data_IF_666010565695
#
_entry.id   IF_666010565695
#
_cell.length_a   1.000
_cell.length_b   1.000
_cell.length_c   1.000
_cell.angle_alpha   90.00
_cell.angle_beta   90.00
_cell.angle_gamma   90.00
#
_symmetry.space_group_name_H-M   'P 1'
#
loop_
_entity.id
_entity.type
_entity.pdbx_description
1 polymer ?
#
# COMPACT_ATOMS: atom_id res chain seq x y z
N UNK A 1 85.67 4.26 24.35
CA UNK A 1 84.55 5.51 24.62
C UNK A 1 83.64 5.75 23.47
N UNK A 2 82.38 5.30 24.53
CA UNK A 2 81.00 5.80 24.90
C UNK A 2 80.94 6.67 23.56
N UNK A 3 79.54 6.55 23.15
CA UNK A 3 78.44 6.85 23.70
C UNK A 3 77.02 6.18 23.17
N UNK A 4 76.07 5.62 23.95
CA UNK A 4 74.81 5.52 23.63
C UNK A 4 73.97 6.64 23.49
N UNK A 5 72.98 6.85 22.61
CA UNK A 5 71.67 7.22 23.23
C UNK A 5 70.38 7.12 22.40
N UNK A 6 69.62 6.28 22.24
CA UNK A 6 68.60 5.62 21.55
C UNK A 6 67.56 6.36 22.54
N UNK A 7 66.60 7.25 22.11
CA UNK A 7 65.14 8.23 22.97
C UNK A 7 64.00 7.83 22.23
N UNK A 8 63.06 6.89 22.90
CA UNK A 8 62.20 6.42 22.82
C UNK A 8 61.04 7.45 23.52
N UNK A 9 60.42 7.86 23.08
CA UNK A 9 59.27 8.85 23.49
C UNK A 9 58.00 7.78 22.93
N UNK A 10 57.32 7.06 23.96
CA UNK A 10 55.86 7.19 24.30
C UNK A 10 54.87 8.24 24.92
N UNK A 11 54.16 8.19 23.90
CA UNK A 11 52.57 9.58 24.43
C UNK A 11 52.12 9.66 23.62
N UNK A 12 50.25 9.08 23.67
CA UNK A 12 49.38 9.60 23.29
C UNK A 12 48.71 8.66 22.22
N UNK A 13 47.51 7.82 22.35
CA UNK A 13 47.22 7.40 21.39
C UNK A 13 45.74 8.69 21.52
N UNK A 14 45.71 9.31 20.59
CA UNK A 14 44.52 9.99 20.20
C UNK A 14 43.62 9.20 19.38
N UNK A 15 42.61 9.19 20.23
CA UNK A 15 41.33 8.89 20.02
C UNK A 15 40.65 9.41 18.61
N UNK A 16 40.78 8.64 17.55
CA UNK A 16 40.34 9.23 16.23
C UNK A 16 38.81 9.39 16.74
N UNK A 17 38.35 10.70 16.81
CA UNK A 17 37.31 11.11 16.93
C UNK A 17 36.46 10.49 15.43
N UNK A 18 35.65 9.75 15.84
CA UNK A 18 34.87 9.64 14.33
C UNK A 18 34.13 10.90 14.26
N UNK A 19 34.42 11.67 12.94
CA UNK A 19 33.94 12.08 12.36
C UNK A 19 32.22 12.15 11.85
N UNK A 20 31.74 12.09 12.71
CA UNK A 20 29.95 12.10 11.83
C UNK A 20 30.41 12.73 10.67
N UNK A 21 30.11 12.53 9.74
CA UNK A 21 30.05 13.32 8.12
C UNK A 21 29.22 14.48 8.34
N UNK A 22 29.68 15.98 8.38
CA UNK A 22 28.70 16.96 8.27
C UNK A 22 27.83 16.43 6.87
N UNK A 23 26.83 16.70 7.76
CA UNK A 23 25.64 17.18 7.26
C UNK A 23 25.80 18.86 7.02
N UNK A 24 25.50 18.76 5.77
CA UNK A 24 25.60 20.35 4.87
C UNK A 24 24.67 21.28 5.72
N UNK A 25 25.14 21.87 6.44
CA UNK A 25 24.24 22.80 7.18
C UNK A 25 23.57 24.31 6.52
N UNK A 26 22.55 24.09 5.67
CA UNK A 26 22.09 24.76 4.99
C UNK A 26 21.49 24.35 3.26
N UNK A 27 22.03 23.03 3.00
CA UNK A 27 21.67 22.49 2.10
C UNK A 27 19.52 21.91 2.04
N UNK A 28 19.06 22.48 0.92
CA UNK A 28 17.90 22.21 1.00
C UNK A 28 17.24 20.56 1.28
N UNK A 29 16.75 20.40 2.20
CA UNK A 29 16.05 18.51 2.68
C UNK A 29 15.67 18.01 1.08
N UNK A 30 16.88 17.20 0.52
CA UNK A 30 16.65 16.24 -0.60
C UNK A 30 15.09 16.30 -1.03
N UNK A 31 14.61 16.12 -2.01
CA UNK A 31 13.18 16.55 -2.25
C UNK A 31 11.90 14.93 -1.79
N UNK A 32 11.39 14.91 -1.39
CA UNK A 32 10.98 13.81 -0.10
C UNK A 32 10.29 12.47 -1.49
N UNK A 33 11.07 11.80 -2.03
CA UNK A 33 10.79 10.61 -2.92
C UNK A 33 9.54 9.91 -2.34
N UNK A 34 8.72 10.30 -3.56
CA UNK A 34 7.47 9.35 -2.98
C UNK A 34 7.40 8.12 -2.86
N UNK A 35 6.58 7.71 -1.89
CA UNK A 35 6.83 6.32 -0.89
C UNK A 35 5.94 5.08 -1.67
N UNK A 36 6.52 4.18 -1.77
CA UNK A 36 6.17 3.17 -2.77
C UNK A 36 4.82 2.60 -2.34
N UNK A 37 3.46 2.55 -2.65
CA UNK A 37 2.72 2.70 -2.29
C UNK A 37 2.17 0.74 -2.80
N UNK A 38 1.26 0.00 -2.34
CA UNK A 38 0.84 -1.07 -3.06
C UNK A 38 -0.52 -0.40 -3.53
N UNK A 39 -0.10 -1.17 -5.22
CA UNK A 39 -1.64 -0.78 -6.16
C UNK A 39 -1.65 -2.33 -7.00
N UNK A 40 -3.00 -2.08 -7.14
CA UNK A 40 -3.33 -3.19 -7.86
C UNK A 40 -4.45 -2.61 -9.07
N UNK A 41 -4.38 -3.36 -10.47
CA UNK A 41 -5.19 -3.02 -11.36
C UNK A 41 -6.24 -3.75 -11.92
N UNK A 42 -7.80 -3.36 -11.56
CA UNK A 42 -8.63 -4.07 -12.69
C UNK A 42 -8.97 -3.46 -13.64
N UNK A 43 -8.13 -4.29 -14.81
CA UNK A 43 -8.06 -3.65 -16.29
C UNK A 43 -9.95 -3.99 -16.98
N UNK A 44 -10.48 -4.90 -16.73
CA UNK A 44 -11.92 -5.27 -16.94
C UNK A 44 -13.25 -4.09 -16.10
N UNK A 45 -12.53 -3.66 -15.03
CA UNK A 45 -13.62 -2.29 -13.96
C UNK A 45 -12.88 -1.29 -14.73
N UNK A 46 -11.56 -1.05 -15.24
CA UNK A 46 -11.16 0.00 -15.90
C UNK A 46 -10.55 1.09 -14.42
N UNK A 47 -10.45 0.49 -12.88
CA UNK A 47 -10.15 1.03 -12.16
C UNK A 47 -8.52 0.53 -11.53
N UNK A 48 -7.92 1.48 -10.65
CA UNK A 48 -6.72 1.18 -10.18
C UNK A 48 -6.95 1.05 -8.24
N UNK A 49 -6.90 -0.15 -7.78
CA UNK A 49 -6.70 -0.22 -6.04
C UNK A 49 -5.48 0.80 -5.76
N UNK A 50 -5.03 1.68 -4.75
CA UNK A 50 -4.16 1.93 -3.87
C UNK A 50 -4.34 2.05 -2.57
N UNK A 51 -3.47 0.79 -1.97
CA UNK A 51 -3.44 0.96 -0.52
C UNK A 51 -2.45 1.35 0.34
N UNK A 52 -2.20 1.27 1.49
CA UNK A 52 -1.30 1.72 2.00
C UNK A 52 0.04 1.37 2.12
N UNK A 53 1.07 1.86 2.35
CA UNK A 53 2.52 1.70 1.99
C UNK A 53 2.81 -0.05 3.01
N UNK A 54 1.95 0.05 4.09
CA UNK A 54 2.12 -1.19 5.06
C UNK A 54 1.77 -2.56 4.17
N UNK A 55 0.90 -2.31 3.22
CA UNK A 55 0.67 -3.48 2.42
C UNK A 55 2.07 -4.04 1.34
N UNK A 56 3.23 -3.36 1.38
CA UNK A 56 3.71 -3.24 0.27
C UNK A 56 4.74 -4.64 1.16
N UNK A 57 4.96 -5.43 -0.15
CA UNK A 57 5.66 -6.96 0.23
C UNK A 57 5.19 -7.50 1.15
N UNK A 58 3.68 -7.48 2.04
CA UNK A 58 3.37 -8.35 2.78
C UNK A 58 1.79 -8.86 2.00
N UNK A 59 1.57 -7.83 1.27
CA UNK A 59 -0.26 -8.00 0.44
C UNK A 59 0.33 -8.99 -0.90
N UNK A 60 -0.90 -9.81 -1.14
CA UNK A 60 -0.85 -10.37 -2.63
C UNK A 60 -2.19 -10.06 -3.15
N UNK A 61 -2.36 -9.71 -4.34
CA UNK A 61 -3.80 -9.83 -5.22
C UNK A 61 -3.78 -11.46 -5.99
N UNK A 62 -5.09 -11.73 -5.51
CA UNK A 62 -5.64 -12.70 -6.12
C UNK A 62 -6.93 -12.60 -6.67
N UNK A 63 -6.92 -12.52 -8.39
CA UNK A 63 -8.39 -12.76 -8.92
C UNK A 63 -9.28 -13.70 -7.80
N UNK A 64 -10.26 -13.22 -8.01
CA UNK A 64 -11.40 -14.22 -7.72
C UNK A 64 -11.60 -14.95 -8.52
N UNK A 65 -12.40 -16.61 -7.94
CA UNK A 65 -12.49 -17.70 -9.49
C UNK A 65 -14.15 -16.97 -10.04
N UNK A 66 -14.47 -17.89 -10.86
CA UNK A 66 -15.25 -17.21 -11.42
C UNK A 66 -17.03 -17.66 -10.81
N UNK A 67 -16.82 -18.69 -9.88
CA UNK A 67 -17.70 -19.65 -9.06
C UNK A 67 -18.18 -18.56 -7.66
N UNK A 68 -16.73 -17.54 -7.39
CA UNK A 68 -17.26 -16.59 -6.35
C UNK A 68 -18.18 -15.66 -6.64
N UNK A 69 -17.56 -14.75 -7.67
CA UNK A 69 -18.05 -14.25 -9.05
C UNK A 69 -19.62 -14.02 -8.74
N UNK A 70 -20.19 -15.61 -9.79
CA UNK A 70 -21.69 -15.94 -10.20
C UNK A 70 -21.94 -15.57 -8.76
N UNK A 71 -21.53 -16.11 -7.39
CA UNK A 71 -22.31 -16.05 -6.25
C UNK A 71 -22.66 -14.58 -5.39
N UNK A 72 -22.23 -13.82 -5.98
CA UNK A 72 -21.87 -12.20 -5.55
C UNK A 72 -22.64 -11.43 -6.85
N UNK A 73 -22.86 -12.00 -7.99
CA UNK A 73 -23.24 -11.40 -8.73
C UNK A 73 -22.42 -10.17 -9.74
N UNK A 74 -20.90 -10.45 -9.01
CA UNK A 74 -19.95 -9.41 -9.37
C UNK A 74 -19.76 -9.99 -10.89
N UNK A 75 -18.83 -8.54 -11.77
CA UNK A 75 -18.33 -9.33 -13.13
C UNK A 75 -16.96 -9.52 -13.02
N UNK A 76 -16.00 -9.11 -12.11
CA UNK A 76 -14.88 -8.78 -11.59
C UNK A 76 -14.49 -8.62 -10.67
N UNK A 77 -13.64 -9.20 -9.63
CA UNK A 77 -12.50 -8.82 -8.45
C UNK A 77 -11.69 -9.57 -8.36
N UNK A 78 -11.30 -9.00 -6.86
CA UNK A 78 -9.90 -9.51 -6.26
C UNK A 78 -9.81 -9.69 -4.71
N UNK A 79 -8.92 -11.01 -4.02
CA UNK A 79 -9.20 -10.61 -2.81
C UNK A 79 -7.45 -10.42 -2.44
N UNK A 80 -7.40 -9.40 -1.58
CA UNK A 80 -6.21 -9.24 -0.56
C UNK A 80 -5.63 -10.02 0.27
N UNK A 81 -4.58 -10.45 0.31
CA UNK A 81 -4.33 -11.71 1.11
C UNK A 81 -2.34 -11.37 1.58
N UNK A 82 -2.43 -11.88 2.96
CA UNK A 82 -1.50 -11.98 3.90
C UNK A 82 -1.05 -13.47 4.24
N UNK A 83 -0.42 -13.97 3.25
CA UNK A 83 -0.09 -15.90 3.52
C UNK A 83 -1.51 -15.90 3.05
N UNK A 84 -2.47 -16.57 4.29
CA UNK A 84 -3.65 -17.60 3.67
C UNK A 84 -4.48 -16.56 4.24
N UNK A 85 -4.72 -15.31 4.87
CA UNK A 85 -5.46 -14.72 5.32
C UNK A 85 -5.74 -13.48 4.23
N UNK A 86 -7.59 -13.56 4.28
CA UNK A 86 -7.88 -12.37 3.52
C UNK A 86 -8.30 -11.07 4.11
N UNK A 87 -7.56 -10.08 3.80
CA UNK A 87 -7.38 -8.71 4.22
C UNK A 87 -8.87 -8.08 4.05
N UNK A 88 -8.74 -8.30 2.31
CA UNK A 88 -9.98 -7.20 1.95
C UNK A 88 -10.53 -8.27 0.27
N UNK A 89 -11.54 -8.00 0.30
CA UNK A 89 -12.21 -8.57 -0.93
C UNK A 89 -12.43 -7.27 -1.55
N UNK A 90 -12.28 -6.78 -3.15
CA UNK A 90 -13.36 -6.17 -3.93
C UNK A 90 -13.63 -6.71 -4.92
N UNK A 91 -14.90 -6.38 -4.84
CA UNK A 91 -15.93 -6.59 -6.34
C UNK A 91 -16.33 -5.58 -7.19
N UNK A 92 -16.07 -5.93 -8.24
CA UNK A 92 -16.84 -4.66 -9.13
C UNK A 92 -17.74 -5.42 -10.18
N UNK A 93 -19.54 -4.77 -10.77
CA UNK A 93 -20.46 -5.17 -11.34
C UNK A 93 -20.93 -3.91 -11.93
N UNK A 94 -21.32 -3.92 -13.01
CA UNK A 94 -22.12 -3.04 -13.59
C UNK A 94 -23.40 -2.66 -12.97
N UNK A 95 -23.87 -0.93 -12.86
CA UNK A 95 -24.75 -0.68 -12.36
C UNK A 95 -26.30 -1.72 -12.68
N UNK A 96 -27.08 -1.62 -12.01
CA UNK A 96 -28.02 -2.62 -11.84
C UNK A 96 -27.88 -4.04 -10.82
N UNK A 97 -26.64 -4.49 -10.41
CA UNK A 97 -26.01 -5.57 -9.66
C UNK A 97 -26.11 -5.14 -8.18
N UNK A 98 -26.22 -3.89 -7.72
CA UNK A 98 -26.18 -3.49 -6.56
C UNK A 98 -26.86 -4.56 -5.35
N UNK A 99 -28.29 -4.42 -5.64
CA UNK A 99 -28.84 -5.60 -4.73
C UNK A 99 -28.35 -7.11 -4.63
N UNK A 100 -27.48 -7.80 -5.27
CA UNK A 100 -26.81 -8.61 -5.94
C UNK A 100 -25.29 -8.47 -4.37
N UNK A 101 -25.02 -7.66 -4.74
CA UNK A 101 -23.70 -6.99 -4.44
C UNK A 101 -24.36 -7.24 -2.86
N UNK A 102 -25.24 -6.30 -2.02
CA UNK A 102 -25.51 -6.25 -0.38
C UNK A 102 -25.70 -7.46 0.04
N UNK A 103 -26.36 -8.12 -1.07
CA UNK A 103 -26.96 -9.48 -0.31
C UNK A 103 -25.72 -10.40 -0.22
N UNK A 104 -24.57 -10.42 -1.08
CA UNK A 104 -23.64 -10.82 -0.63
C UNK A 104 -22.64 -10.31 0.28
N UNK A 105 -23.26 -9.46 1.28
CA UNK A 105 -22.91 -8.64 2.03
C UNK A 105 -21.20 -7.53 2.05
N UNK A 106 -21.46 -6.98 0.63
CA UNK A 106 -20.81 -5.83 0.77
C UNK A 106 -21.09 -4.46 0.84
N UNK A 107 -20.57 -3.33 0.65
CA UNK A 107 -20.66 -2.60 0.97
C UNK A 107 -20.02 -1.75 -0.05
N UNK A 108 -20.76 -0.57 -1.02
CA UNK A 108 -20.21 0.08 -1.99
C UNK A 108 -19.15 1.06 -1.52
N UNK A 109 -17.97 1.05 -2.37
CA UNK A 109 -17.02 1.63 -1.71
C UNK A 109 -16.91 2.93 -3.15
N UNK A 110 -17.27 2.91 -3.96
CA UNK A 110 -16.98 3.85 -5.27
C UNK A 110 -17.56 3.81 -6.75
N UNK A 111 -18.64 4.45 -7.03
CA UNK A 111 -18.88 4.55 -8.14
C UNK A 111 -18.38 5.13 -9.63
N UNK A 112 -18.67 4.74 -10.81
CA UNK A 112 -18.04 5.84 -11.98
C UNK A 112 -18.54 5.50 -13.24
N UNK A 113 -19.27 6.01 -13.94
CA UNK A 113 -19.41 5.79 -15.62
C UNK A 113 -20.31 4.33 -15.37
N UNK A 114 -21.20 3.94 -14.81
CA UNK A 114 -22.17 2.77 -15.19
C UNK A 114 -21.93 1.71 -14.21
N UNK A 115 -20.33 1.57 -13.51
CA UNK A 115 -19.68 0.82 -12.87
C UNK A 115 -19.47 1.07 -11.27
N UNK A 116 -19.97 -0.16 -10.41
CA UNK A 116 -19.44 0.08 -9.05
C UNK A 116 -18.37 -0.97 -8.84
N UNK A 117 -17.79 -0.20 -7.42
CA UNK A 117 -17.19 -1.07 -6.60
C UNK A 117 -17.30 -1.14 -5.17
N UNK A 118 -17.45 -2.49 -4.93
CA UNK A 118 -17.89 -2.73 -3.46
C UNK A 118 -16.72 -3.51 -2.63
N UNK A 119 -17.14 -3.48 -1.63
CA UNK A 119 -15.64 -3.79 -0.61
C UNK A 119 -16.68 -5.23 0.68
N UNK A 120 -15.96 -6.26 0.70
CA UNK A 120 -15.83 -7.00 1.81
C UNK A 120 -14.94 -6.80 2.56
N UNK A 121 -15.11 -6.49 3.89
CA UNK A 121 -13.92 -6.54 4.56
C UNK A 121 -14.08 -7.85 5.43
N UNK A 122 -12.62 -8.34 5.66
CA UNK A 122 -12.75 -9.42 6.04
C UNK A 122 -12.87 -9.01 8.22
N UNK A 123 -13.25 -9.85 8.68
CA UNK A 123 -13.49 -9.94 10.15
C UNK A 123 -12.03 -9.31 11.34
N UNK A 124 -10.75 -9.95 10.20
CA UNK A 124 -9.72 -10.41 10.98
C UNK A 124 -8.62 -9.55 10.48
N UNK A 125 -8.89 -8.29 9.50
CA UNK A 125 -7.46 -7.74 8.84
C UNK A 125 -6.39 -7.03 9.80
N UNK A 126 -6.64 -6.87 11.45
CA UNK A 126 -6.07 -6.81 12.27
C UNK A 126 -4.74 -5.72 11.80
N UNK A 127 -3.78 -5.56 12.28
CA UNK A 127 -2.91 -4.38 11.56
C UNK A 127 -2.72 -4.28 9.98
N UNK A 128 -3.25 -4.99 9.19
CA UNK A 128 -3.83 -4.50 7.74
C UNK A 128 -4.61 -4.21 7.04
N UNK A 129 -5.94 -4.72 8.40
CA UNK A 129 -7.39 -3.71 7.81
C UNK A 129 -6.98 -2.43 7.39
N UNK A 130 -7.80 -1.86 6.42
CA UNK A 130 -7.87 -0.33 6.00
C UNK A 130 -8.87 0.13 6.78
N UNK A 131 -8.33 1.64 7.83
CA UNK A 131 -9.63 1.96 7.95
C UNK A 131 -10.93 2.73 6.69
N UNK A 132 -11.74 3.38 7.08
CA UNK A 132 -12.81 3.83 6.46
C UNK A 132 -12.00 4.88 5.14
N UNK A 133 -11.22 6.19 6.23
CA UNK A 133 -10.79 7.06 5.28
C UNK A 133 -9.73 6.48 4.17
N UNK A 134 -8.44 5.23 4.29
CA UNK A 134 -7.94 4.77 3.35
C UNK A 134 -8.77 3.93 2.47
N UNK A 135 -10.10 3.20 2.66
CA UNK A 135 -11.12 2.69 1.43
C UNK A 135 -11.43 3.73 0.56
N UNK A 136 -12.05 5.04 1.13
CA UNK A 136 -12.70 6.41 0.32
C UNK A 136 -11.57 6.51 -0.42
N UNK A 137 -10.10 6.59 -0.27
CA UNK A 137 -9.66 7.37 -1.03
C UNK A 137 -8.78 6.15 -2.04
N UNK A 138 -9.19 4.87 -1.68
CA UNK A 138 -8.15 3.88 -2.42
C UNK A 138 -8.90 3.28 -4.08
N UNK A 139 -9.68 4.04 -4.11
CA UNK A 139 -9.75 3.53 -5.95
C UNK A 139 -9.88 4.92 -6.49
N UNK A 140 -9.16 4.84 -7.73
CA UNK A 140 -8.74 5.19 -8.84
C UNK A 140 -9.37 5.12 -10.04
N UNK A 141 -10.04 5.65 -10.66
CA UNK A 141 -10.61 5.72 -11.69
C UNK A 141 -10.02 5.71 -13.29
N UNK A 142 -10.18 5.60 -14.05
CA UNK A 142 -9.72 5.83 -15.25
C UNK A 142 -10.06 7.26 -15.77
N UNK A 143 -9.42 8.29 -16.04
CA UNK A 143 -9.68 9.25 -16.66
C UNK A 143 -10.57 10.05 -15.32
N UNK A 144 -10.65 9.46 -14.58
CA UNK A 144 -11.13 10.71 -12.96
C UNK A 144 -9.64 10.98 -12.71
N UNK A 145 -10.16 12.25 -11.74
CA UNK A 145 -8.96 12.87 -10.64
C UNK A 145 -9.16 12.02 -9.34
N UNK A 146 -7.86 11.11 -8.59
CA UNK A 146 -8.16 10.78 -7.80
C UNK A 146 -9.34 11.30 -6.58
N UNK A 147 -9.74 10.64 -6.05
CA UNK A 147 -10.82 10.88 -5.11
C UNK A 147 -12.06 12.02 -5.90
N UNK A 148 -11.94 11.67 -6.73
CA UNK A 148 -13.60 12.09 -7.48
C UNK A 148 -14.46 10.92 -7.18
N UNK A 149 -15.01 10.92 -5.99
CA UNK A 149 -16.26 10.05 -5.85
C UNK A 149 -17.80 10.73 -5.85
N UNK A 150 -18.52 10.57 -6.26
CA UNK A 150 -19.98 10.70 -5.92
C UNK A 150 -20.34 9.96 -4.83
N UNK A 151 -20.23 10.72 -3.71
CA UNK A 151 -21.23 9.92 -2.47
C UNK A 151 -22.60 9.57 -2.48
#
# INVERSE_FOLDING_TARGET
MKSLAVAILLGFPMLAAAQTPPGAHRADAPAAQPMKRFVWRDEAAGYTFVGPQRWVGKVRAAPLASKALATSGATSGVRFLDGKYVVLELLAADDGREQALKSAGTTELSRHAGHVVAVKSAADGGELALTSEELAAAVQWDGGAAGTVSR
#
